data_IF_815138487842
#
_entry.id   IF_815138487842
#
_cell.length_a   1.000
_cell.length_b   1.000
_cell.length_c   1.000
_cell.angle_alpha   90.00
_cell.angle_beta   90.00
_cell.angle_gamma   90.00
#
_symmetry.space_group_name_H-M   'P 1'
#
loop_
_entity.id
_entity.type
_entity.pdbx_description
1 polymer ?
#
# COMPACT_ATOMS: atom_id res chain seq x y z
N UNK A 1 4.38 4.32 -13.50
CA UNK A 1 4.31 3.64 -12.58
C UNK A 1 3.96 2.24 -12.95
N UNK A 2 4.89 0.98 -12.06
CA UNK A 2 4.64 -0.12 -12.20
C UNK A 2 3.19 -1.07 -11.98
N UNK A 3 2.90 -2.02 -12.56
CA UNK A 3 1.45 -3.01 -12.31
C UNK A 3 0.95 -2.97 -11.16
N UNK A 4 1.99 -3.08 -9.93
CA UNK A 4 1.91 -3.18 -8.76
C UNK A 4 1.22 -2.72 -7.91
N UNK A 5 1.91 -1.27 -8.32
CA UNK A 5 1.74 -0.10 -7.83
C UNK A 5 -0.14 0.13 -8.31
N UNK A 6 0.12 0.59 -9.53
CA UNK A 6 -1.84 0.49 -10.05
C UNK A 6 -2.15 0.09 -9.71
N UNK A 7 -2.79 -1.51 -9.50
CA UNK A 7 -3.13 -2.46 -8.88
C UNK A 7 -3.65 -1.98 -7.37
N UNK A 8 -3.05 -1.87 -6.88
CA UNK A 8 -2.78 -1.84 -5.43
C UNK A 8 -3.34 -0.16 -4.87
N UNK A 9 -3.00 0.86 -5.71
CA UNK A 9 -3.93 2.05 -5.34
C UNK A 9 -5.04 2.61 -5.78
N UNK A 10 -5.37 1.60 -7.35
CA UNK A 10 -6.81 1.68 -7.89
C UNK A 10 -7.69 0.55 -7.27
N UNK A 11 -7.51 -0.41 -6.59
CA UNK A 11 -8.38 -1.46 -5.87
C UNK A 11 -8.55 -0.42 -4.17
N UNK A 12 -7.78 0.15 -3.47
CA UNK A 12 -7.50 0.64 -2.42
C UNK A 12 -8.76 2.00 -2.68
N UNK A 13 -8.30 2.71 -3.52
CA UNK A 13 -9.30 3.97 -4.52
C UNK A 13 -10.63 3.68 -4.55
N UNK A 14 -11.14 2.22 -4.91
CA UNK A 14 -12.27 2.14 -5.64
C UNK A 14 -12.98 1.43 -4.04
N UNK A 15 -12.28 0.80 -3.54
CA UNK A 15 -12.78 0.48 -2.17
C UNK A 15 -13.41 1.74 -1.48
N UNK A 16 -12.47 2.45 -1.23
CA UNK A 16 -12.77 3.57 -0.61
C UNK A 16 -13.92 4.35 -0.68
N UNK A 17 -14.24 4.52 -2.55
CA UNK A 17 -15.08 5.17 -2.99
C UNK A 17 -16.26 4.61 -2.58
N UNK A 18 -16.56 3.41 -2.79
CA UNK A 18 -17.45 2.28 -2.42
C UNK A 18 -17.96 2.70 -0.91
N UNK A 19 -16.96 2.77 -0.33
CA UNK A 19 -17.38 2.86 1.44
C UNK A 19 -17.92 4.36 1.47
N UNK A 20 -17.07 5.31 1.14
CA UNK A 20 -17.54 6.63 1.16
C UNK A 20 -19.25 6.60 0.79
N UNK A 21 -19.37 5.91 -0.74
CA UNK A 21 -20.86 6.34 -1.24
C UNK A 21 -21.82 5.63 0.27
N UNK A 22 -21.25 4.65 1.13
CA UNK A 22 -22.03 3.92 2.11
C UNK A 22 -22.13 4.79 3.51
N UNK A 23 -21.32 6.15 3.22
CA UNK A 23 -21.28 7.11 4.62
C UNK A 23 -20.00 6.31 5.73
N UNK A 24 -19.15 5.17 4.93
CA UNK A 24 -18.58 4.43 5.83
C UNK A 24 -16.96 5.51 5.88
N UNK A 25 -16.24 5.26 6.96
CA UNK A 25 -14.97 5.88 6.98
C UNK A 25 -13.81 5.69 5.81
N UNK A 26 -12.80 6.03 5.06
CA UNK A 26 -11.75 5.61 4.20
C UNK A 26 -11.12 4.54 4.71
N UNK A 27 -10.53 3.71 4.11
CA UNK A 27 -9.21 2.53 4.59
C UNK A 27 -8.29 3.26 4.76
N UNK A 28 -7.24 3.25 5.10
CA UNK A 28 -5.65 3.44 5.04
C UNK A 28 -5.00 2.01 4.85
N UNK A 29 -4.06 2.08 4.43
CA UNK A 29 -3.37 0.75 4.49
C UNK A 29 -1.96 0.65 4.85
N UNK A 30 -1.57 -0.09 6.03
CA UNK A 30 -0.75 0.15 7.49
C UNK A 30 0.17 0.14 6.97
N UNK A 31 1.87 0.85 7.34
CA UNK A 31 2.97 1.22 6.98
C UNK A 31 3.74 -0.40 7.24
N UNK A 32 2.85 -1.37 7.95
CA UNK A 32 3.61 -2.29 8.01
C UNK A 32 3.38 -3.79 7.30
N UNK A 33 2.76 -3.73 5.88
CA UNK A 33 2.43 -3.67 4.43
C UNK A 33 3.66 -3.24 3.63
N UNK A 34 4.13 -3.83 2.87
CA UNK A 34 4.67 -3.14 1.92
C UNK A 34 3.71 -2.20 0.74
N UNK A 35 2.32 -2.22 0.41
CA UNK A 35 1.85 -1.52 -0.19
C UNK A 35 1.35 -0.07 0.88
N UNK A 36 0.92 -0.41 2.09
CA UNK A 36 0.89 0.52 2.48
C UNK A 36 1.94 1.61 3.39
N UNK A 37 3.14 0.84 3.07
CA UNK A 37 4.42 1.98 3.47
C UNK A 37 4.92 2.34 2.08
N UNK A 38 4.84 2.09 1.05
CA UNK A 38 4.75 2.86 0.03
C UNK A 38 4.06 3.88 -0.35
N UNK A 39 2.74 3.76 -0.29
CA UNK A 39 1.46 4.51 -0.54
C UNK A 39 2.22 5.94 0.49
N UNK A 40 2.24 5.38 1.76
CA UNK A 40 2.80 6.76 3.02
C UNK A 40 4.27 7.19 2.72
N UNK A 41 4.97 6.73 2.30
CA UNK A 41 6.16 6.84 2.07
C UNK A 41 5.98 8.17 0.83
N UNK A 42 5.70 7.94 -0.29
CA UNK A 42 5.37 8.51 -1.41
C UNK A 42 4.98 9.70 -0.89
N UNK A 43 3.85 9.44 -0.39
CA UNK A 43 2.92 10.92 -0.24
C UNK A 43 3.61 12.02 0.77
N UNK A 44 4.74 11.63 1.15
CA UNK A 44 5.61 12.45 1.82
C UNK A 44 6.53 12.90 1.32
N UNK A 45 6.92 12.11 0.72
CA UNK A 45 8.63 12.58 -0.57
C UNK A 45 7.58 13.54 -1.18
N UNK A 46 6.43 13.34 -2.05
CA UNK A 46 5.96 14.32 -3.07
C UNK A 46 5.89 15.77 -2.30
N UNK A 47 5.58 16.15 -0.83
CA UNK A 47 5.80 17.46 0.05
C UNK A 47 7.19 17.78 -0.21
N UNK A 48 8.09 17.19 -1.20
CA UNK A 48 9.67 17.69 -1.10
C UNK A 48 9.93 17.79 -2.67
N UNK A 49 10.77 19.44 -3.15
CA UNK A 49 11.02 19.29 -4.22
C UNK A 49 11.57 18.31 -5.22
N UNK A 50 12.41 17.69 -4.06
CA UNK A 50 13.72 16.38 -4.72
C UNK A 50 12.24 15.15 -5.14
N UNK A 51 11.52 14.83 -4.24
CA UNK A 51 10.88 13.74 -4.22
C UNK A 51 9.92 13.91 -5.28
N UNK A 52 9.26 15.15 -5.75
CA UNK A 52 8.41 15.15 -7.13
C UNK A 52 9.14 14.57 -8.02
N UNK A 53 10.71 15.11 -8.02
CA UNK A 53 11.44 14.16 -9.02
C UNK A 53 11.75 12.53 -9.44
N UNK A 54 11.36 12.07 -8.03
CA UNK A 54 11.70 10.53 -8.36
C UNK A 54 10.37 9.64 -8.17
N UNK A 55 10.74 8.52 -9.07
CA UNK A 55 10.03 7.11 -9.06
C UNK A 55 10.04 6.40 -7.57
N UNK A 56 8.37 6.10 -6.75
CA UNK A 56 8.71 5.35 -6.13
C UNK A 56 7.88 3.96 -6.76
N UNK A 57 8.77 3.25 -6.67
CA UNK A 57 8.59 1.53 -7.53
C UNK A 57 8.94 0.24 -6.24
N UNK A 58 8.11 -0.76 -6.02
CA UNK A 58 8.94 -1.82 -5.63
C UNK A 58 10.03 -2.41 -6.15
N UNK A 59 10.59 -2.03 -7.56
CA UNK A 59 11.17 -2.66 -7.76
C UNK A 59 12.66 -2.00 -8.20
N UNK A 60 12.48 -1.00 -7.75
CA UNK A 60 14.09 -0.03 -7.68
C UNK A 60 14.23 1.26 -6.95
N UNK A 61 14.87 2.34 -7.38
CA UNK A 61 14.96 3.52 -6.64
C UNK A 61 14.85 3.80 -5.20
N UNK A 62 14.76 4.58 -4.47
CA UNK A 62 15.11 5.18 -3.63
C UNK A 62 13.78 3.68 -2.46
N UNK A 63 12.49 3.60 -2.83
CA UNK A 63 11.52 2.80 -1.91
C UNK A 63 12.30 1.70 -2.24
N UNK A 64 12.85 0.95 -3.12
CA UNK A 64 13.12 -0.72 -2.79
C UNK A 64 14.33 -1.08 -1.70
N UNK A 65 15.39 0.25 -1.94
CA UNK A 65 16.25 0.08 -0.52
C UNK A 65 15.22 0.33 0.91
N UNK A 66 14.58 1.15 0.49
CA UNK A 66 13.71 1.56 2.20
C UNK A 66 12.82 0.04 2.31
N UNK A 67 12.53 -0.11 1.26
CA UNK A 67 11.28 -2.04 1.53
C UNK A 67 12.45 -3.07 2.32
N UNK A 68 13.67 -2.97 1.32
CA UNK A 68 14.58 -4.10 2.11
C UNK A 68 14.74 -4.07 3.57
N UNK A 69 15.10 -2.73 3.90
CA UNK A 69 15.35 -1.77 5.45
C UNK A 69 14.63 -1.91 6.39
N UNK A 70 13.32 -1.95 5.64
CA UNK A 70 12.22 -2.29 6.72
C UNK A 70 11.84 -3.83 6.48
N UNK A 71 12.66 -4.83 6.53
CA UNK A 71 12.24 -5.93 6.16
C UNK A 71 10.82 -6.46 5.07
N UNK A 72 10.42 -5.73 4.14
CA UNK A 72 9.38 -5.97 3.83
C UNK A 72 9.17 -6.15 2.13
N UNK A 73 10.57 -6.81 2.06
CA UNK A 73 10.90 -7.64 0.60
C UNK A 73 10.70 -9.08 1.17
N UNK A 74 9.72 -9.53 1.26
CA UNK A 74 9.41 -10.65 1.34
C UNK A 74 9.29 -12.18 0.46
N UNK A 75 9.30 -13.38 0.58
CA UNK A 75 8.83 -13.86 -0.70
C UNK A 75 7.74 -15.37 -0.15
N UNK A 76 8.06 -15.41 1.09
CA UNK A 76 7.48 -16.57 2.23
C UNK A 76 5.90 -16.18 2.25
N UNK A 77 5.08 -16.72 1.29
CA UNK A 77 3.72 -16.76 1.64
C UNK A 77 3.14 -17.22 2.58
N UNK A 78 3.44 -17.43 3.33
CA UNK A 78 2.99 -17.66 4.68
C UNK A 78 3.92 -16.50 5.99
N UNK A 79 4.45 -16.15 5.69
CA UNK A 79 4.72 -15.26 6.32
C UNK A 79 4.02 -13.38 6.05
N UNK A 80 4.25 -13.48 4.46
CA UNK A 80 3.02 -12.29 3.67
C UNK A 80 1.82 -12.26 4.71
N UNK A 81 1.20 -13.91 4.67
CA UNK A 81 -0.37 -14.01 5.05
C UNK A 81 -0.35 -13.84 6.45
N UNK A 82 0.53 -14.21 7.44
CA UNK A 82 0.58 -13.86 8.99
C UNK A 82 0.83 -12.25 9.04
N UNK A 83 1.38 -11.45 8.08
CA UNK A 83 1.87 -9.97 8.46
C UNK A 83 -0.18 -9.36 8.24
N UNK A 84 -0.27 -9.88 6.84
CA UNK A 84 -1.98 -9.03 6.82
C UNK A 84 -2.76 -9.51 7.97
N UNK A 85 -2.53 -10.92 8.28
CA UNK A 85 -3.85 -11.06 8.95
C UNK A 85 -3.41 -9.85 10.35
N UNK A 86 -2.02 -10.17 10.91
CA UNK A 86 -2.03 -9.35 12.08
C UNK A 86 -2.47 -7.51 11.78
N UNK A 87 -2.39 -7.49 10.88
CA UNK A 87 -3.37 -5.82 10.76
C UNK A 87 -5.16 -5.88 10.59
N UNK A 88 -4.85 -6.92 10.31
CA UNK A 88 -7.24 -7.34 10.72
C UNK A 88 -7.02 -7.30 8.93
N UNK A 89 -6.73 -6.73 8.33
CA UNK A 89 -7.09 -6.72 7.05
C UNK A 89 -6.80 -7.77 6.01
N UNK A 90 -6.73 -8.72 6.26
CA UNK A 90 -6.94 -10.42 5.31
C UNK A 90 -8.45 -10.20 5.27
N UNK A 91 -8.36 -10.14 3.70
CA UNK A 91 -9.64 -10.41 2.83
C UNK A 91 -10.72 -9.09 3.21
N UNK A 92 -10.01 -8.13 3.31
CA UNK A 92 -11.14 -7.01 3.81
C UNK A 92 -11.85 -6.79 2.38
N UNK A 93 -10.49 -6.66 1.00
CA UNK A 93 -11.93 -6.27 -0.14
C UNK A 93 -12.62 -7.32 -0.57
N UNK A 94 -13.32 -8.52 0.36
CA UNK A 94 -13.73 -9.53 -0.07
C UNK A 94 -15.04 -9.18 0.83
N UNK A 95 -15.46 -7.67 1.08
CA UNK A 95 -16.69 -7.44 2.27
C UNK A 95 -17.25 -6.63 1.11
N UNK A 96 -18.72 -6.93 1.07
CA UNK A 96 -19.64 -6.39 0.24
C UNK A 96 -20.36 -4.86 0.95
N UNK A 97 -19.65 -3.74 0.37
CA UNK A 97 -20.10 -2.52 0.54
C UNK A 97 -21.40 -2.36 -0.29
N UNK A 98 -21.48 -2.37 -1.34
CA UNK A 98 -22.18 -2.00 -2.15
C UNK A 98 -23.05 -3.18 -2.94
#
# INVERSE_FOLDING_TARGET
MGHTEAITTGSLAGYNGARYLKGLKPMELPRQLATGDLIAYANERLQTREGLMTRYTFAGAEYFQRMQERELNNISPEEISNRVARTGLAGIYNEKII
#
